data_IF_734048595267
#
_entry.id   IF_734048595267
#
_cell.length_a   1.000
_cell.length_b   1.000
_cell.length_c   1.000
_cell.angle_alpha   90.00
_cell.angle_beta   90.00
_cell.angle_gamma   90.00
#
_symmetry.space_group_name_H-M   'P 1'
#
loop_
_entity.id
_entity.type
_entity.pdbx_description
1 polymer ?
#
# COMPACT_ATOMS: atom_id res chain seq x y z
N UNK A 1 18.28 7.21 32.19
CA UNK A 1 16.72 7.28 31.47
C UNK A 1 17.38 8.20 30.08
N UNK A 2 18.05 7.47 29.01
CA UNK A 2 18.19 8.40 27.96
C UNK A 2 17.78 7.82 26.53
N UNK A 3 17.51 5.94 26.92
CA UNK A 3 17.18 5.32 26.00
C UNK A 3 16.06 4.98 25.32
N UNK A 4 14.95 5.81 25.82
CA UNK A 4 13.61 5.82 25.38
C UNK A 4 13.01 6.85 24.39
N UNK A 5 13.35 7.33 23.86
CA UNK A 5 14.02 8.27 22.77
C UNK A 5 13.92 7.78 20.99
N UNK A 6 14.42 6.40 21.11
CA UNK A 6 14.99 6.16 19.87
C UNK A 6 13.94 5.19 18.50
N UNK A 7 12.67 5.71 19.09
CA UNK A 7 11.85 4.71 18.00
C UNK A 7 10.40 5.41 17.59
N UNK A 8 10.14 6.76 18.14
CA UNK A 8 9.05 7.39 17.51
C UNK A 8 9.12 7.97 15.82
N UNK A 9 8.33 7.01 15.27
CA UNK A 9 8.10 7.12 13.45
C UNK A 9 7.70 8.43 13.23
N UNK A 10 7.65 9.33 13.03
CA UNK A 10 6.94 10.28 12.63
C UNK A 10 5.89 10.24 11.59
N UNK A 11 6.21 8.99 11.26
CA UNK A 11 5.13 8.69 9.54
C UNK A 11 3.69 7.89 10.03
N UNK A 12 2.74 9.02 8.96
CA UNK A 12 1.66 8.21 8.78
C UNK A 12 1.30 7.34 8.40
N UNK A 13 0.23 6.41 8.44
CA UNK A 13 -0.51 5.25 8.04
C UNK A 13 -1.49 5.79 7.52
N UNK A 14 -1.37 5.10 6.04
CA UNK A 14 -2.61 5.03 5.23
C UNK A 14 -3.35 3.67 4.50
N UNK A 15 -4.02 3.81 4.48
CA UNK A 15 -4.80 2.10 3.37
C UNK A 15 -5.80 2.77 3.22
N UNK A 16 -5.71 2.66 1.61
CA UNK A 16 -6.58 2.56 0.53
C UNK A 16 -7.48 0.76 0.17
N UNK A 17 -9.40 1.17 0.96
CA UNK A 17 -9.67 0.13 0.77
C UNK A 17 -11.03 0.39 -0.04
N UNK A 18 -11.03 1.83 -0.94
CA UNK A 18 -12.13 2.18 -1.05
C UNK A 18 -12.60 1.64 -3.01
N UNK A 19 -11.60 0.78 -3.25
CA UNK A 19 -12.30 0.60 -4.61
C UNK A 19 -13.34 -0.43 -5.13
N UNK A 20 -13.55 0.11 -6.14
CA UNK A 20 -14.83 -1.32 -6.64
C UNK A 20 -15.38 -2.67 -6.62
N UNK A 21 -13.92 -3.01 -6.63
CA UNK A 21 -13.90 -4.66 -6.66
C UNK A 21 -14.28 -5.57 -7.37
N UNK A 22 -14.80 -5.41 -8.59
CA UNK A 22 -15.44 -5.84 -9.96
C UNK A 22 -15.02 -7.09 -10.07
N UNK A 23 -13.64 -7.51 -10.31
CA UNK A 23 -13.54 -8.88 -10.28
C UNK A 23 -13.58 -9.27 -9.02
N UNK A 24 -14.36 -9.80 -8.01
CA UNK A 24 -14.74 -10.29 -7.41
C UNK A 24 -15.91 -10.82 -7.03
N UNK A 25 -16.92 -10.01 -8.43
CA UNK A 25 -17.93 -10.55 -8.67
C UNK A 25 -18.95 -10.71 -7.31
N UNK A 26 -19.80 -12.01 -7.26
CA UNK A 26 -20.57 -11.94 -6.37
C UNK A 26 -20.41 -12.10 -4.87
N UNK A 27 -18.88 -12.49 -4.74
CA UNK A 27 -18.65 -12.31 -3.39
C UNK A 27 -18.56 -10.85 -2.96
N UNK A 28 -18.96 -9.72 -3.57
CA UNK A 28 -18.94 -8.51 -2.98
C UNK A 28 -20.05 -7.51 -3.15
N UNK A 29 -21.16 -8.55 -3.56
CA UNK A 29 -22.12 -8.37 -3.56
C UNK A 29 -23.17 -7.32 -2.24
N UNK A 30 -22.71 -7.84 -1.21
CA UNK A 30 -23.14 -7.65 0.16
C UNK A 30 -22.15 -7.06 1.10
N UNK A 31 -20.63 -7.18 0.72
CA UNK A 31 -19.38 -6.35 1.27
C UNK A 31 -18.54 -5.82 0.39
N UNK A 32 -17.63 -5.17 1.65
CA UNK A 32 -16.71 -4.78 0.78
C UNK A 32 -15.38 -5.93 0.70
N UNK A 33 -14.42 -6.31 -0.35
CA UNK A 33 -13.82 -7.02 -0.27
C UNK A 33 -12.51 -7.08 0.87
N UNK A 34 -12.25 -5.94 1.23
CA UNK A 34 -11.35 -6.02 2.50
C UNK A 34 -11.61 -6.50 3.86
N UNK A 35 -12.96 -6.62 3.96
CA UNK A 35 -13.70 -7.73 4.77
C UNK A 35 -13.88 -9.22 4.99
N UNK A 36 -13.92 -9.29 3.55
CA UNK A 36 -14.03 -11.02 3.24
C UNK A 36 -13.00 -11.31 3.82
N UNK A 37 -12.57 -12.64 4.63
CA UNK A 37 -11.99 -13.37 5.05
C UNK A 37 -10.90 -13.93 4.25
N UNK A 38 -9.76 -13.92 5.25
CA UNK A 38 -8.45 -14.40 4.24
C UNK A 38 -7.63 -15.27 5.64
N UNK A 39 -7.65 -16.61 5.47
CA UNK A 39 -7.50 -17.94 6.37
C UNK A 39 -8.64 -17.51 7.49
N UNK A 40 -7.74 -16.91 8.90
CA UNK A 40 -8.44 -17.13 9.96
C UNK A 40 -9.09 -15.50 10.29
N UNK A 41 -9.03 -13.94 9.46
CA UNK A 41 -9.50 -13.24 9.57
C UNK A 41 -9.42 -12.10 8.46
N UNK A 42 -10.48 -11.46 8.91
CA UNK A 42 -10.58 -10.23 7.50
C UNK A 42 -9.45 -9.74 7.24
N UNK A 43 -9.09 -9.48 5.35
CA UNK A 43 -8.18 -9.40 4.69
C UNK A 43 -7.81 -7.48 5.31
N UNK A 44 -8.28 -6.87 5.54
CA UNK A 44 -7.99 -5.62 6.19
C UNK A 44 -7.36 -5.77 7.44
N UNK A 45 -7.06 -7.05 8.29
CA UNK A 45 -6.61 -7.23 9.17
C UNK A 45 -5.13 -7.08 9.26
N UNK A 46 -4.40 -7.64 7.89
CA UNK A 46 -3.26 -7.86 7.62
C UNK A 46 -2.35 -6.34 7.62
N UNK A 47 -2.83 -5.27 6.68
CA UNK A 47 -2.12 -3.81 6.41
C UNK A 47 -2.58 -3.47 7.41
N UNK A 48 -3.54 -3.63 8.84
CA UNK A 48 -3.23 -2.98 10.24
C UNK A 48 -2.25 -3.33 10.89
N UNK A 49 -2.37 -4.74 11.04
CA UNK A 49 -1.01 -5.20 12.09
C UNK A 49 0.10 -4.82 11.36
N UNK A 50 0.45 -4.96 9.82
CA UNK A 50 1.54 -3.91 9.33
C UNK A 50 2.01 -2.47 9.96
N UNK A 51 0.72 -1.87 9.65
CA UNK A 51 1.43 -0.46 10.61
C UNK A 51 1.51 -0.52 12.30
N UNK A 52 0.94 -1.15 12.66
CA UNK A 52 1.16 -1.99 14.13
C UNK A 52 2.80 -1.94 14.07
N UNK A 53 2.60 -3.42 13.52
CA UNK A 53 4.41 -3.73 13.76
C UNK A 53 5.76 -2.43 13.77
N UNK A 54 5.41 -1.75 12.74
CA UNK A 54 6.16 -0.35 12.10
C UNK A 54 5.84 0.51 13.39
N UNK A 55 5.04 0.54 14.31
CA UNK A 55 5.24 1.17 15.39
C UNK A 55 4.55 2.68 15.02
N UNK A 56 3.50 2.51 13.72
CA UNK A 56 2.78 3.75 13.36
C UNK A 56 1.49 3.68 14.61
N UNK A 57 1.28 5.21 14.78
CA UNK A 57 -0.03 5.70 15.83
C UNK A 57 -0.90 6.04 15.50
N UNK A 58 -1.15 6.71 14.05
CA UNK A 58 -1.96 7.56 13.74
C UNK A 58 -2.55 6.87 12.21
N UNK A 59 -3.29 6.38 11.68
CA UNK A 59 -3.79 5.47 10.05
C UNK A 59 -5.11 6.40 9.97
N UNK A 60 -5.24 6.21 8.37
CA UNK A 60 -6.65 6.80 7.78
C UNK A 60 -6.83 5.68 6.99
N UNK A 61 -7.96 5.30 7.05
CA UNK A 61 -8.75 4.31 6.42
C UNK A 61 -9.31 4.86 5.05
N UNK A 62 -9.52 4.82 3.84
CA UNK A 62 -9.95 5.01 2.51
C UNK A 62 -11.37 4.07 2.70
N UNK A 63 -12.16 4.08 2.20
CA UNK A 63 -13.16 3.34 1.75
C UNK A 63 -14.43 3.65 1.06
N UNK A 64 -15.42 3.12 0.17
CA UNK A 64 -16.67 3.61 -0.27
C UNK A 64 -17.64 3.85 0.77
N UNK A 65 -18.30 4.62 0.57
CA UNK A 65 -19.57 5.38 1.53
C UNK A 65 -20.37 4.20 1.98
N UNK A 66 -21.04 3.54 1.25
CA UNK A 66 -21.78 2.41 1.65
C UNK A 66 -21.09 1.34 2.30
N UNK A 67 -19.74 0.98 2.66
CA UNK A 67 -19.11 0.23 3.65
C UNK A 67 -18.88 0.87 4.88
N UNK A 68 -18.54 2.32 5.11
CA UNK A 68 -17.85 3.19 6.36
C UNK A 68 -18.50 2.20 7.62
N UNK A 69 -19.67 2.29 7.97
CA UNK A 69 -20.19 1.68 8.84
C UNK A 69 -19.67 0.39 9.03
N UNK A 70 -20.17 -0.59 8.30
CA UNK A 70 -19.20 -2.10 8.52
C UNK A 70 -17.70 -2.02 9.15
N UNK A 71 -16.73 -1.54 8.16
CA UNK A 71 -15.33 -0.88 8.83
C UNK A 71 -15.58 -0.39 10.00
N UNK A 72 -16.46 0.12 10.51
CA UNK A 72 -16.47 1.31 11.74
C UNK A 72 -16.68 0.38 13.02
N UNK A 73 -17.84 -0.41 12.24
CA UNK A 73 -18.20 -1.93 13.38
C UNK A 73 -17.16 -2.83 14.11
N UNK A 74 -16.67 -2.99 12.95
CA UNK A 74 -15.42 -4.06 12.94
C UNK A 74 -14.49 -3.44 13.45
N UNK A 75 -13.71 -2.26 13.47
CA UNK A 75 -12.60 -2.12 13.45
C UNK A 75 -12.44 -0.70 15.05
N UNK A 76 -13.31 -0.28 14.77
CA UNK A 76 -14.08 0.71 16.16
C UNK A 76 -12.64 2.11 15.86
N UNK A 77 -11.99 2.26 16.75
CA UNK A 77 -10.98 3.28 16.87
C UNK A 77 -9.36 2.69 16.63
N UNK A 78 -9.41 1.38 16.16
CA UNK A 78 -8.09 0.80 16.07
C UNK A 78 -7.45 0.42 17.09
N UNK A 79 -8.18 0.44 18.60
CA UNK A 79 -7.37 0.08 19.68
C UNK A 79 -6.28 -1.22 20.05
N UNK A 80 -7.30 -1.99 19.12
CA UNK A 80 -6.91 -3.86 18.82
C UNK A 80 -5.34 -3.85 18.47
N UNK A 81 -5.27 -2.73 17.17
CA UNK A 81 -4.17 -2.90 16.48
C UNK A 81 -3.05 -1.73 17.48
N UNK A 82 -3.27 -1.03 18.23
CA UNK A 82 -2.65 -0.12 18.82
C UNK A 82 -2.50 1.24 18.39
N UNK A 83 -3.27 1.50 17.19
CA UNK A 83 -3.66 2.46 16.60
C UNK A 83 -4.57 3.39 16.91
N UNK A 84 -4.48 5.02 16.52
CA UNK A 84 -5.70 6.29 15.87
C UNK A 84 -6.64 5.93 14.66
N UNK A 85 -7.65 4.68 14.42
CA UNK A 85 -8.58 4.97 13.03
C UNK A 85 -9.02 6.46 12.80
N UNK A 86 -8.87 6.78 11.78
CA UNK A 86 -9.22 7.42 11.26
C UNK A 86 -9.99 7.46 9.50
N UNK A 87 -11.29 7.60 9.54
CA UNK A 87 -12.20 7.18 7.77
C UNK A 87 -12.30 8.08 7.50
N UNK A 88 -12.21 7.36 6.00
CA UNK A 88 -12.82 8.75 5.02
C UNK A 88 -13.20 8.46 4.00
N UNK A 89 -14.21 8.74 3.57
CA UNK A 89 -15.17 8.72 1.99
C UNK A 89 -14.67 8.52 0.42
N UNK A 90 -14.16 7.99 -0.18
CA UNK A 90 -13.78 7.61 -1.15
C UNK A 90 -15.34 7.95 -2.38
N UNK A 91 -15.06 9.23 -2.82
CA UNK A 91 -16.18 9.53 -3.57
C UNK A 91 -16.43 8.88 -5.16
N UNK A 92 -15.27 9.26 -5.59
CA UNK A 92 -14.89 8.88 -6.87
C UNK A 92 -14.00 6.84 -6.40
N UNK A 93 -14.52 5.62 -6.63
CA UNK A 93 -13.74 4.38 -6.68
C UNK A 93 -13.34 4.19 -7.86
N UNK A 94 -13.56 4.70 -9.11
CA UNK A 94 -12.97 4.58 -10.05
C UNK A 94 -11.64 5.62 -10.47
N UNK A 95 -11.65 6.97 -9.68
CA UNK A 95 -10.58 7.83 -9.87
C UNK A 95 -8.79 6.85 -9.73
N UNK A 96 -8.46 6.04 -9.57
CA UNK A 96 -7.22 5.12 -8.93
C UNK A 96 -6.81 5.25 -7.50
N UNK A 97 -5.38 4.77 -7.48
CA UNK A 97 -5.04 4.66 -6.33
C UNK A 97 -4.06 6.00 -6.08
N UNK A 98 -4.17 7.45 -6.60
CA UNK A 98 -3.33 8.16 -6.40
C UNK A 98 -4.50 9.46 -6.06
N UNK A 99 -5.96 8.92 -7.12
CA UNK A 99 -7.14 9.89 -6.18
C UNK A 99 -7.27 9.48 -5.17
N UNK A 100 -7.28 7.92 -4.55
CA UNK A 100 -7.80 8.01 -3.19
C UNK A 100 -7.01 8.17 -2.01
N UNK A 101 -5.48 8.06 -2.59
CA UNK A 101 -4.31 8.76 -1.83
C UNK A 101 -4.32 10.36 -1.20
N UNK A 102 -4.86 11.01 -2.29
CA UNK A 102 -5.01 12.42 -2.20
C UNK A 102 -6.28 13.13 -0.68
N UNK A 103 -7.12 12.09 -1.18
CA UNK A 103 -7.91 12.18 0.27
C UNK A 103 -7.37 12.32 2.22
N UNK A 104 -5.92 11.84 1.61
CA UNK A 104 -5.44 11.35 3.19
C UNK A 104 -4.39 12.89 3.24
N UNK A 105 -4.39 14.04 2.22
CA UNK A 105 -3.44 15.49 2.39
C UNK A 105 -3.48 15.88 3.74
N UNK A 106 -5.06 16.24 4.10
CA UNK A 106 -5.39 16.92 5.71
C UNK A 106 -5.24 16.24 6.68
N UNK A 107 -4.80 15.02 6.36
CA UNK A 107 -4.61 13.49 7.57
C UNK A 107 -3.13 14.13 8.03
N UNK A 108 -2.80 13.88 6.81
CA UNK A 108 -1.18 13.53 7.02
C UNK A 108 -0.53 15.02 7.38
N UNK A 109 -0.87 16.19 7.20
CA UNK A 109 -0.16 17.50 7.79
C UNK A 109 1.22 17.81 7.62
N UNK A 110 1.74 17.85 6.34
CA UNK A 110 2.67 17.68 5.83
C UNK A 110 4.19 16.62 6.68
N UNK A 111 3.76 15.74 7.21
CA UNK A 111 4.06 14.64 7.21
C UNK A 111 4.44 13.40 6.38
N UNK A 112 5.52 12.64 6.57
CA UNK A 112 5.90 11.61 5.71
C UNK A 112 4.56 10.77 5.86
N UNK A 113 4.11 9.49 4.98
CA UNK A 113 3.12 8.79 4.91
C UNK A 113 3.50 7.15 4.31
N UNK A 114 3.18 6.20 5.44
CA UNK A 114 3.13 4.70 4.42
C UNK A 114 1.93 4.40 3.96
N UNK A 115 1.52 4.07 2.65
CA UNK A 115 0.30 3.83 2.34
C UNK A 115 0.84 2.24 1.82
N UNK A 116 -0.48 1.61 2.18
CA UNK A 116 -0.81 0.04 2.05
C UNK A 116 -2.09 -0.02 1.63
N UNK A 117 -2.02 -0.66 0.31
CA UNK A 117 -3.76 -1.09 -0.04
C UNK A 117 -4.28 -2.37 0.50
N UNK A 118 -5.59 -2.43 0.98
CA UNK A 118 -6.13 -3.15 1.82
C UNK A 118 -5.95 -4.78 1.72
N UNK A 119 -5.73 -5.05 0.18
CA UNK A 119 -5.57 -6.22 -0.32
C UNK A 119 -4.33 -6.58 -0.37
N UNK A 120 -3.45 -5.59 -0.07
CA UNK A 120 -1.84 -6.50 0.19
C UNK A 120 -1.71 -7.35 1.53
N UNK A 121 -1.18 -8.73 1.17
CA UNK A 121 -0.86 -9.45 2.37
C UNK A 121 0.84 -9.65 2.26
N UNK A 122 1.61 -9.33 3.23
CA UNK A 122 3.06 -9.73 3.15
C UNK A 122 3.40 -9.92 4.57
N UNK A 123 5.00 -10.34 4.83
CA UNK A 123 5.39 -11.16 5.85
C UNK A 123 7.17 -9.97 6.11
N UNK A 124 7.03 -9.19 5.15
CA UNK A 124 8.29 -8.27 5.32
C UNK A 124 8.34 -7.45 6.31
N UNK A 125 9.50 -7.22 6.94
CA UNK A 125 9.71 -6.29 8.47
C UNK A 125 9.98 -5.19 7.43
N UNK A 126 9.18 -4.12 7.53
CA UNK A 126 9.29 -2.85 6.89
C UNK A 126 10.03 -1.93 7.41
N UNK A 127 10.48 -2.23 9.01
CA UNK A 127 11.22 -1.24 10.08
C UNK A 127 12.53 -0.73 9.87
N UNK A 128 12.87 -1.55 8.96
CA UNK A 128 14.60 -1.35 8.45
C UNK A 128 14.16 -0.22 7.35
N UNK A 129 13.56 -0.72 6.45
CA UNK A 129 13.75 -0.03 5.08
C UNK A 129 13.13 1.33 5.43
N UNK A 130 12.19 1.47 6.75
CA UNK A 130 11.18 2.94 6.55
C UNK A 130 12.42 3.44 7.73
N UNK A 131 12.82 2.93 8.45
CA UNK A 131 13.80 3.91 9.20
C UNK A 131 15.32 4.39 8.25
N UNK A 132 15.31 3.65 7.43
CA UNK A 132 16.48 4.17 5.77
C UNK A 132 16.13 5.15 5.22
N UNK A 133 14.56 5.34 4.81
CA UNK A 133 13.60 6.44 4.52
C UNK A 133 13.43 7.75 5.12
N UNK A 134 13.00 7.61 6.27
CA UNK A 134 13.15 8.68 7.48
C UNK A 134 14.92 8.83 7.56
N UNK A 135 15.42 8.74 7.56
CA UNK A 135 16.60 9.01 7.81
C UNK A 135 17.28 9.99 6.21
N UNK A 136 16.93 9.09 5.35
CA UNK A 136 16.90 10.11 3.99
C UNK A 136 16.19 11.26 3.80
N UNK A 137 15.14 11.16 4.13
CA UNK A 137 14.55 12.37 4.61
C UNK A 137 14.63 13.56 5.59
N UNK A 138 15.86 13.12 6.38
CA UNK A 138 16.34 14.29 7.46
C UNK A 138 17.55 14.72 6.69
N UNK A 139 17.77 14.06 5.53
CA UNK A 139 19.18 14.55 5.03
C UNK A 139 19.26 15.38 3.63
N UNK A 140 18.08 14.90 3.06
CA UNK A 140 17.71 15.33 1.49
C UNK A 140 16.32 16.13 1.47
N UNK A 141 15.61 16.03 2.04
CA UNK A 141 14.46 16.12 2.56
C UNK A 141 13.14 16.11 1.27
N UNK A 142 13.56 14.75 0.80
CA UNK A 142 12.86 14.19 -0.53
C UNK A 142 12.88 13.07 -0.32
N UNK A 143 11.84 12.37 -0.97
CA UNK A 143 12.28 11.12 -1.50
C UNK A 143 10.51 10.11 -1.31
N UNK A 144 11.01 9.31 -2.21
CA UNK A 144 9.83 8.27 -2.01
C UNK A 144 10.44 6.74 -1.94
N UNK A 145 9.70 5.72 -1.25
CA UNK A 145 10.00 4.53 -1.40
C UNK A 145 8.72 3.80 -2.19
N UNK A 146 8.92 2.56 -2.63
CA UNK A 146 8.37 1.45 -3.92
C UNK A 146 9.14 0.01 -3.12
N UNK A 147 7.68 -0.72 -3.30
CA UNK A 147 8.26 -2.14 -2.80
C UNK A 147 8.13 -3.02 -4.00
N UNK A 148 8.80 -3.84 -4.09
CA UNK A 148 8.97 -4.83 -5.49
C UNK A 148 8.98 -6.33 -4.96
N UNK A 149 8.68 -7.25 -5.56
CA UNK A 149 8.84 -8.55 -5.61
C UNK A 149 8.96 -9.54 -6.70
N UNK A 150 9.38 -10.30 -6.82
CA UNK A 150 10.25 -11.03 -8.20
C UNK A 150 8.67 -11.81 -8.54
N UNK A 151 7.87 -11.48 -9.45
CA UNK A 151 6.41 -12.41 -10.20
C UNK A 151 6.99 -12.67 -11.67
N UNK A 152 7.86 -13.93 -12.21
CA UNK A 152 8.19 -14.28 -13.32
C UNK A 152 6.78 -14.11 -14.28
N UNK A 153 5.94 -14.54 -13.85
CA UNK A 153 4.80 -15.18 -14.73
C UNK A 153 3.70 -14.42 -14.72
N UNK A 154 3.87 -13.12 -13.82
CA UNK A 154 2.32 -12.20 -12.79
C UNK A 154 2.85 -10.83 -13.26
N UNK A 155 4.46 -10.19 -13.49
CA UNK A 155 4.49 -9.14 -13.20
C UNK A 155 4.13 -8.10 -14.35
N UNK A 156 3.82 -8.53 -15.36
CA UNK A 156 2.50 -7.93 -16.81
C UNK A 156 1.51 -7.48 -16.01
N UNK A 157 0.76 -8.11 -15.17
CA UNK A 157 -0.75 -7.58 -13.90
C UNK A 157 -0.34 -6.35 -13.06
N UNK A 158 0.80 -5.78 -13.01
CA UNK A 158 1.16 -4.99 -12.19
C UNK A 158 2.16 -3.75 -12.94
N UNK A 159 2.22 -2.52 -11.76
CA UNK A 159 3.36 -1.99 -12.40
C UNK A 159 4.94 -2.78 -12.06
N UNK A 160 5.48 -2.48 -12.85
CA UNK A 160 6.54 -2.84 -13.59
C UNK A 160 8.15 -2.62 -13.54
N UNK A 161 8.65 -2.97 -12.54
CA UNK A 161 9.87 -2.11 -12.05
C UNK A 161 11.05 -2.71 -12.33
N UNK A 162 11.36 -1.97 -13.60
CA UNK A 162 13.48 -2.44 -13.89
C UNK A 162 14.36 -1.36 -12.71
N UNK A 163 15.31 -2.59 -12.62
CA UNK A 163 16.54 -2.14 -11.84
C UNK A 163 17.52 -2.45 -12.26
N UNK A 164 18.64 -1.14 -12.41
CA UNK A 164 20.42 -1.22 -12.65
C UNK A 164 20.97 -2.14 -11.71
N UNK A 165 22.04 -2.65 -12.20
CA UNK A 165 23.14 -3.27 -11.71
C UNK A 165 23.80 -2.88 -10.44
N UNK A 166 23.01 -1.19 -10.31
CA UNK A 166 24.04 -0.58 -9.16
C UNK A 166 22.61 -0.10 -8.28
N UNK A 167 21.33 -1.24 -8.25
CA UNK A 167 20.12 -1.01 -7.21
C UNK A 167 19.19 -0.42 -7.32
N UNK A 168 19.67 0.56 -8.29
CA UNK A 168 18.86 1.78 -8.65
C UNK A 168 17.62 1.84 -9.54
N UNK A 169 16.70 2.49 -9.81
CA UNK A 169 15.20 2.06 -10.06
C UNK A 169 15.70 2.81 -11.37
N UNK A 170 15.31 2.43 -12.80
CA UNK A 170 15.94 2.35 -14.24
C UNK A 170 13.93 3.27 -14.57
N UNK A 171 13.15 1.99 -14.25
CA UNK A 171 11.68 2.09 -15.41
C UNK A 171 10.78 1.76 -14.01
N UNK A 172 9.42 2.31 -14.45
CA UNK A 172 8.28 2.05 -13.77
C UNK A 172 7.31 1.85 -14.94
N UNK A 173 6.72 0.64 -15.11
CA UNK A 173 5.84 0.92 -16.35
C UNK A 173 4.54 -0.03 -16.00
N UNK A 174 3.53 0.78 -16.34
CA UNK A 174 1.58 0.13 -15.63
C UNK A 174 1.35 -0.63 -16.58
N UNK A 175 1.81 -2.17 -16.45
CA UNK A 175 0.89 -3.08 -17.05
C UNK A 175 0.95 -3.71 -17.97
N UNK A 176 2.87 -3.55 -18.33
CA UNK A 176 3.49 -3.45 -19.91
C UNK A 176 2.89 -4.58 -20.26
N UNK A 177 2.66 -4.73 -22.04
CA UNK A 177 2.16 -5.99 -22.97
C UNK A 177 3.73 -7.18 -22.98
N UNK A 178 4.89 -6.07 -22.69
CA UNK A 178 6.05 -7.12 -22.34
C UNK A 178 6.97 -6.57 -21.30
N UNK A 179 6.63 -7.22 -19.98
CA UNK A 179 7.50 -6.56 -19.35
C UNK A 179 9.17 -6.44 -19.59
N UNK A 180 9.87 -5.45 -18.85
CA UNK A 180 11.58 -5.55 -18.84
C UNK A 180 11.89 -6.08 -17.79
N UNK A 181 11.05 -6.94 -16.92
CA UNK A 181 11.73 -7.40 -15.60
C UNK A 181 10.38 -7.74 -15.20
N UNK A 182 10.75 -8.95 -13.62
CA UNK A 182 10.00 -9.82 -13.48
C UNK A 182 9.49 -9.43 -12.13
N UNK A 183 9.79 -8.00 -11.76
CA UNK A 183 9.30 -7.34 -10.41
C UNK A 183 8.61 -6.17 -10.50
N UNK A 184 7.40 -6.83 -10.02
CA UNK A 184 6.36 -6.27 -9.98
C UNK A 184 5.98 -5.57 -8.87
N UNK A 185 5.57 -4.18 -8.78
CA UNK A 185 5.64 -3.00 -7.78
C UNK A 185 4.01 -3.65 -7.04
N UNK A 186 3.97 -3.68 -5.39
CA UNK A 186 3.23 -3.99 -4.51
C UNK A 186 2.49 -2.94 -4.31
N UNK A 187 1.70 -3.35 -3.54
CA UNK A 187 0.69 -2.31 -3.23
C UNK A 187 0.96 -1.42 -1.88
N UNK A 188 2.66 -1.27 -1.79
CA UNK A 188 3.34 -0.68 -0.41
C UNK A 188 3.90 0.46 -0.88
N UNK A 189 3.89 1.44 -0.10
CA UNK A 189 4.93 2.59 -0.85
C UNK A 189 4.75 3.51 0.68
N UNK A 190 6.10 4.48 0.53
CA UNK A 190 6.70 5.65 1.67
C UNK A 190 6.91 7.05 0.78
N UNK A 191 6.11 8.04 1.54
CA UNK A 191 6.38 9.37 0.79
C UNK A 191 6.67 10.26 1.49
N UNK A 192 7.38 10.98 1.01
CA UNK A 192 7.77 12.69 1.91
C UNK A 192 5.49 13.49 1.46
N UNK A 193 6.05 14.55 2.25
CA UNK A 193 4.61 15.45 1.95
C UNK A 193 4.52 15.92 0.90
N UNK A 194 5.25 16.13 -0.65
CA UNK A 194 5.07 16.34 -1.40
C UNK A 194 4.31 15.42 -2.53
N UNK A 195 4.22 14.19 -1.99
CA UNK A 195 3.18 13.56 -2.80
C UNK A 195 1.87 14.43 -3.35
N UNK A 196 1.40 14.94 -1.88
CA UNK A 196 -0.30 16.03 -2.80
C UNK A 196 0.11 16.79 -3.72
N UNK A 197 0.99 17.24 -3.56
CA UNK A 197 1.12 18.36 -4.89
C UNK A 197 1.78 17.70 -6.00
N UNK A 198 2.27 16.47 -6.62
CA UNK A 198 2.49 15.26 -7.12
C UNK A 198 1.35 15.28 -8.14
N UNK A 199 0.26 14.20 -6.69
CA UNK A 199 -0.81 13.96 -7.26
C UNK A 199 -1.72 15.39 -8.06
N UNK A 200 -1.68 16.29 -7.37
CA UNK A 200 -2.13 17.62 -8.29
C UNK A 200 -1.97 18.17 -9.80
N UNK A 201 -0.48 17.24 -10.30
CA UNK A 201 -0.42 17.65 -11.61
C UNK A 201 -0.50 16.06 -12.72
N UNK A 202 -0.99 15.25 -11.66
CA UNK A 202 -1.29 13.87 -12.78
C UNK A 202 -2.44 14.06 -13.47
N UNK A 203 -2.12 13.40 -14.50
CA UNK A 203 -3.01 13.35 -15.79
C UNK A 203 -4.24 12.15 -15.76
N UNK A 204 -5.40 11.64 -15.91
CA UNK A 204 -6.01 10.57 -15.94
C UNK A 204 -5.43 9.37 -17.50
N UNK A 205 -4.65 8.38 -17.12
CA UNK A 205 -4.48 7.76 -18.01
C UNK A 205 -5.46 7.18 -19.09
N UNK A 206 -5.43 6.33 -19.98
CA UNK A 206 -6.52 6.09 -21.03
C UNK A 206 -7.68 4.89 -20.39
N UNK A 207 -7.04 4.73 -19.13
CA UNK A 207 -8.17 4.45 -18.53
C UNK A 207 -9.27 5.24 -17.36
N UNK A 208 -8.55 6.16 -17.24
CA UNK A 208 -9.55 7.52 -16.91
C UNK A 208 -9.02 7.32 -14.88
N UNK A 209 -7.81 6.74 -14.89
CA UNK A 209 -7.42 6.84 -13.37
C UNK A 209 -6.14 7.49 -13.29
N UNK A 210 -5.89 8.23 -11.91
CA UNK A 210 -4.64 8.44 -11.40
C UNK A 210 -3.64 7.51 -11.21
N UNK A 211 -2.80 7.33 -11.79
CA UNK A 211 -2.22 6.23 -11.81
C UNK A 211 -1.24 6.02 -10.91
N UNK A 212 -0.73 5.39 -9.39
CA UNK A 212 0.47 6.08 -8.80
C UNK A 212 1.41 5.41 -9.36
N UNK A 213 1.36 4.70 -10.50
CA UNK A 213 3.02 4.34 -11.20
C UNK A 213 3.34 5.65 -11.81
N UNK A 214 2.44 6.52 -12.78
CA UNK A 214 2.99 7.86 -12.79
C UNK A 214 3.44 9.42 -11.52
N UNK A 215 2.60 8.57 -10.52
CA UNK A 215 3.26 9.41 -8.99
C UNK A 215 4.46 8.74 -8.92
N UNK A 216 4.69 7.89 -8.93
CA UNK A 216 6.62 6.96 -8.84
C UNK A 216 7.22 7.43 -9.96
N UNK A 217 6.97 7.58 -11.02
CA UNK A 217 7.84 8.31 -12.32
C UNK A 217 8.06 9.58 -11.92
N UNK A 218 7.45 10.64 -11.05
CA UNK A 218 7.88 11.63 -10.62
C UNK A 218 9.15 11.87 -9.91
N UNK A 219 8.81 10.94 -8.88
CA UNK A 219 10.18 11.14 -8.12
C UNK A 219 11.87 10.26 -8.73
N UNK A 220 11.01 9.21 -9.63
CA UNK A 220 11.84 8.69 -10.50
C UNK A 220 12.86 9.49 -11.29
N UNK A 221 12.27 10.55 -11.90
CA UNK A 221 12.51 11.87 -12.17
C UNK A 221 13.65 12.26 -11.89
N UNK A 222 13.27 12.61 -10.46
CA UNK A 222 13.82 14.05 -9.83
C UNK A 222 14.75 13.00 -8.67
N UNK A 223 15.24 11.85 -9.49
CA UNK A 223 16.46 10.59 -8.69
C UNK A 223 16.14 10.69 -7.15
N UNK A 224 14.55 10.80 -6.62
CA UNK A 224 14.58 10.67 -5.53
C UNK A 224 13.54 9.47 -5.06
N UNK A 225 13.90 8.42 -5.85
CA UNK A 225 12.68 7.16 -6.20
C UNK A 225 13.93 6.11 -5.48
N UNK A 226 13.46 5.41 -4.50
CA UNK A 226 13.97 3.78 -4.10
C UNK A 226 13.26 2.88 -4.12
N UNK A 227 13.63 1.55 -4.26
CA UNK A 227 12.89 0.30 -4.48
C UNK A 227 13.53 -0.84 -3.19
N UNK A 228 12.73 -1.41 -2.59
CA UNK A 228 12.98 -2.05 -2.06
C UNK A 228 12.37 -3.82 -2.22
N UNK A 229 13.30 -4.90 -2.24
CA UNK A 229 12.64 -5.92 -2.94
C UNK A 229 12.24 -6.64 -1.60
N UNK A 230 11.18 -7.04 -1.79
CA UNK A 230 9.88 -8.02 -0.37
C UNK A 230 9.96 -9.74 -1.54
N UNK A 231 10.59 -10.51 0.11
CA UNK A 231 10.42 -11.96 -0.48
C UNK A 231 9.12 -12.64 -0.76
N UNK A 232 7.96 -12.05 -0.24
CA UNK A 232 6.76 -12.81 -0.34
C UNK A 232 5.61 -11.39 -0.02
N UNK A 233 4.66 -11.42 -1.58
CA UNK A 233 3.28 -10.97 -1.33
C UNK A 233 2.70 -11.33 -2.09
N UNK A 234 1.24 -11.33 -1.82
CA UNK A 234 -0.05 -11.37 -2.48
C UNK A 234 -1.11 -10.00 -2.53
N UNK A 235 -1.36 -9.93 -3.92
CA UNK A 235 -2.88 -9.10 -3.80
C UNK A 235 -3.81 -10.22 -3.66
N UNK A 236 -4.79 -10.04 -2.83
CA UNK A 236 -5.94 -10.96 -1.91
C UNK A 236 -7.13 -10.48 -2.72
N UNK A 237 -7.01 -9.58 -3.44
CA UNK A 237 -7.92 -8.58 -4.12
C UNK A 237 -8.45 -8.72 -5.63
N UNK A 238 -7.42 -9.68 -6.11
CA UNK A 238 -7.54 -9.28 -7.82
C UNK A 238 -8.82 -10.42 -8.36
N UNK A 239 -8.78 -11.91 -7.82
CA UNK A 239 -9.82 -12.71 -8.11
C UNK A 239 -10.42 -13.69 -7.40
N UNK A 240 -11.13 -14.08 -7.59
CA UNK A 240 -11.55 -15.24 -6.58
C UNK A 240 -10.74 -16.10 -6.50
N UNK A 241 -10.01 -16.98 -7.66
CA UNK A 241 -8.52 -17.52 -7.56
C UNK A 241 -7.45 -17.17 -6.70
N UNK A 242 -7.10 -16.08 -6.90
CA UNK A 242 -6.06 -15.12 -5.80
C UNK A 242 -6.76 -14.95 -4.51
N UNK A 243 -8.04 -15.11 -4.17
CA UNK A 243 -8.37 -14.92 -2.85
C UNK A 243 -8.05 -16.15 -2.25
N UNK A 244 -8.57 -17.81 -3.18
CA UNK A 244 -8.25 -18.92 -2.94
C UNK A 244 -6.98 -19.23 -2.32
N UNK A 245 -5.73 -18.66 -3.18
CA UNK A 245 -4.64 -18.93 -3.30
C UNK A 245 -4.00 -18.09 -2.04
N UNK A 246 -4.65 -16.55 -1.79
CA UNK A 246 -3.87 -16.08 -0.47
C UNK A 246 -4.28 -17.03 0.62
N UNK A 247 -5.66 -16.95 0.92
CA UNK A 247 -6.24 -18.78 2.23
C UNK A 247 -5.05 -19.37 2.26
N UNK A 248 -5.02 -20.26 1.18
CA UNK A 248 -3.66 -21.03 1.37
C UNK A 248 -2.63 -21.18 1.59
N UNK A 249 -2.35 -19.67 0.95
CA UNK A 249 -0.22 -19.73 1.16
C UNK A 249 -0.62 -18.82 2.77
N UNK A 250 -1.61 -18.55 3.06
CA UNK A 250 -1.56 -17.53 4.56
C UNK A 250 -1.62 -19.03 5.54
N UNK A 251 -2.67 -20.02 5.18
CA UNK A 251 -2.97 -21.04 6.15
C UNK A 251 -1.34 -21.67 6.24
N UNK A 252 -0.49 -22.36 5.34
CA UNK A 252 0.99 -22.90 5.23
C UNK A 252 1.45 -22.25 6.14
N UNK A 253 1.34 -20.56 5.88
CA UNK A 253 2.65 -19.80 6.93
C UNK A 253 2.40 -19.80 8.51
N UNK A 254 1.21 -19.79 8.62
CA UNK A 254 0.71 -19.92 10.13
C UNK A 254 0.78 -21.40 10.59
N UNK A 255 0.53 -22.32 9.82
CA UNK A 255 0.98 -23.33 10.61
C UNK A 255 2.33 -24.19 10.06
N UNK A 256 3.14 -23.65 9.52
CA UNK A 256 4.25 -24.10 8.70
C UNK A 256 5.65 -23.36 9.87
N UNK A 257 4.80 -22.40 10.68
CA UNK A 257 5.32 -21.58 11.86
C UNK A 257 4.99 -22.12 13.35
N UNK A 258 4.41 -22.96 13.63
CA UNK A 258 4.20 -23.67 14.96
C UNK A 258 4.73 -25.15 15.00
#
# INVERSE_FOLDING_TARGET
MVDALVNKTYMKGVILAGGLATRLQLLTKVTNKHLLPVYDKPMIYYPLEAMKRVGIKEVLLTTAGEHVGDFANLLQSGDDFDIRLYYAIQQNRAGGIAEALNLAKEFARNEPILVILGDNIFNFDLKKSLSAFENDLKVNKKGAMVFGVHLPALAGQYGVIEMGKDGNVISIEEKPAKPKSDIAQTGIYAYDDRVFSFIQTLKPSPRGQLEVTDLNNIYLREGSLRCEIIDWWIDAGTSPDELLNANIQVAERVNGNK
#
